data_IF_744382244467
#
_entry.id   IF_744382244467
#
_cell.length_a   1.000
_cell.length_b   1.000
_cell.length_c   1.000
_cell.angle_alpha   90.00
_cell.angle_beta   90.00
_cell.angle_gamma   90.00
#
_symmetry.space_group_name_H-M   'P 1'
#
loop_
_entity.id
_entity.type
_entity.pdbx_description
1 polymer ?
#
# COMPACT_ATOMS: atom_id res chain seq x y z
N UNK A 1 -20.19 14.89 -12.83
CA UNK A 1 -21.18 14.80 -12.31
C UNK A 1 -21.63 15.97 -11.69
N UNK A 2 -23.02 16.65 -11.92
CA UNK A 2 -23.32 17.84 -11.70
C UNK A 2 -23.69 17.83 -9.69
N UNK A 3 -22.78 18.85 -9.29
CA UNK A 3 -23.09 19.42 -7.62
C UNK A 3 -24.58 19.01 -7.15
N UNK A 4 -25.52 19.89 -8.35
CA UNK A 4 -26.80 19.83 -7.98
C UNK A 4 -27.65 18.39 -7.81
N UNK A 5 -26.96 17.61 -8.67
CA UNK A 5 -27.88 15.99 -8.37
C UNK A 5 -27.14 15.01 -7.57
N UNK A 6 -25.38 15.55 -7.51
CA UNK A 6 -24.88 14.79 -6.07
C UNK A 6 -25.60 15.14 -4.79
N UNK A 7 -26.00 16.42 -5.01
CA UNK A 7 -26.38 17.00 -3.06
C UNK A 7 -27.91 16.15 -3.27
N UNK A 8 -29.16 16.19 -4.68
CA UNK A 8 -30.11 15.74 -4.53
C UNK A 8 -30.04 14.53 -3.96
N UNK A 9 -28.89 13.57 -4.67
CA UNK A 9 -28.90 11.87 -4.24
C UNK A 9 -28.81 12.01 -2.83
N UNK A 10 -27.91 12.34 -2.01
CA UNK A 10 -27.38 12.64 -0.66
C UNK A 10 -29.02 12.78 0.07
N UNK A 11 -29.85 14.00 -0.44
CA UNK A 11 -30.42 14.64 0.76
C UNK A 11 -31.21 13.45 0.77
N UNK A 12 -31.84 12.19 -0.40
CA UNK A 12 -32.89 11.60 0.00
C UNK A 12 -32.17 10.10 0.52
N UNK A 13 -31.14 9.57 0.14
CA UNK A 13 -30.19 8.64 0.86
C UNK A 13 -30.30 9.49 2.55
N UNK A 14 -30.24 10.75 3.41
CA UNK A 14 -30.25 10.73 4.43
C UNK A 14 -31.28 10.52 5.07
N UNK A 15 -32.63 11.48 4.06
CA UNK A 15 -33.98 11.01 4.55
C UNK A 15 -34.76 9.78 4.89
N UNK A 16 -33.92 8.79 4.24
CA UNK A 16 -34.51 7.36 3.75
C UNK A 16 -33.62 6.48 5.45
N UNK A 17 -32.26 7.30 5.99
CA UNK A 17 -31.89 6.89 7.35
C UNK A 17 -32.36 7.67 8.03
N UNK A 18 -33.24 7.97 8.12
CA UNK A 18 -33.96 8.87 9.12
C UNK A 18 -32.67 10.00 9.66
N UNK A 19 -31.96 10.33 8.96
CA UNK A 19 -31.17 11.63 9.23
C UNK A 19 -31.33 12.86 9.01
N UNK A 20 -31.42 14.23 9.66
CA UNK A 20 -32.03 15.55 9.31
C UNK A 20 -30.61 15.79 8.35
N UNK A 21 -30.87 16.97 7.53
CA UNK A 21 -29.79 17.31 6.59
C UNK A 21 -28.97 18.25 7.62
N UNK A 22 -29.16 18.92 8.15
CA UNK A 22 -28.57 19.73 8.93
C UNK A 22 -27.24 19.21 9.90
N UNK A 23 -28.02 17.55 10.22
CA UNK A 23 -26.74 17.12 11.15
C UNK A 23 -25.70 15.91 10.37
N UNK A 24 -25.83 16.02 9.05
CA UNK A 24 -24.91 16.00 8.11
C UNK A 24 -22.97 16.62 8.71
N UNK A 25 -22.22 16.15 9.81
CA UNK A 25 -21.01 16.87 9.83
C UNK A 25 -20.66 17.44 8.94
N UNK A 26 -20.15 18.55 8.93
CA UNK A 26 -19.40 19.11 7.59
C UNK A 26 -17.94 19.15 7.20
N UNK A 27 -17.44 17.96 8.45
CA UNK A 27 -16.21 17.57 9.10
C UNK A 27 -16.49 16.09 9.80
N UNK A 28 -15.82 15.47 9.50
CA UNK A 28 -16.08 13.93 10.29
C UNK A 28 -14.80 14.07 11.24
N UNK A 29 -14.96 14.17 11.96
CA UNK A 29 -13.72 14.02 13.02
C UNK A 29 -12.92 12.95 12.50
N UNK A 30 -11.72 13.04 12.46
CA UNK A 30 -10.51 12.01 12.54
C UNK A 30 -10.59 10.50 13.74
N UNK A 31 -10.90 9.72 13.45
CA UNK A 31 -10.58 8.73 14.34
C UNK A 31 -9.26 9.28 15.58
N UNK A 32 -9.91 9.33 16.58
CA UNK A 32 -8.70 8.82 17.64
C UNK A 32 -7.70 7.65 17.72
N UNK A 33 -6.71 7.42 16.90
CA UNK A 33 -6.13 6.82 17.55
C UNK A 33 -5.13 6.72 19.47
N UNK A 34 -5.09 7.87 19.90
CA UNK A 34 -4.31 7.91 21.10
C UNK A 34 -4.57 6.98 22.30
N UNK A 35 -5.52 6.00 22.16
CA UNK A 35 -6.18 5.43 23.59
C UNK A 35 -6.92 4.03 22.45
N UNK A 36 -5.94 3.49 21.41
CA UNK A 36 -6.69 2.48 19.99
C UNK A 36 -5.77 1.35 20.87
N UNK A 37 -6.57 0.18 20.88
CA UNK A 37 -5.63 -1.60 20.98
C UNK A 37 -4.20 -1.81 20.64
N UNK A 38 -3.78 -0.39 19.48
CA UNK A 38 -2.42 -0.64 19.30
C UNK A 38 -1.28 -0.40 19.81
N UNK A 39 -2.24 0.48 21.02
CA UNK A 39 -1.57 1.12 22.18
C UNK A 39 -0.59 0.03 23.27
N UNK A 40 -1.78 -0.58 23.72
CA UNK A 40 -1.69 -2.28 24.44
C UNK A 40 -1.51 -3.25 24.31
N UNK A 41 -1.90 -3.32 22.64
CA UNK A 41 -1.58 -4.80 21.90
C UNK A 41 0.03 -5.07 21.68
N UNK A 42 0.11 -6.68 22.00
CA UNK A 42 2.18 -7.10 22.21
C UNK A 42 2.98 -6.22 22.96
N UNK A 43 2.35 -5.28 24.27
CA UNK A 43 3.45 -4.96 25.00
C UNK A 43 3.97 -6.05 25.60
N UNK A 44 3.24 -7.16 26.44
CA UNK A 44 4.29 -8.24 27.31
C UNK A 44 4.79 -8.69 26.16
N UNK A 45 5.00 -8.74 24.96
CA UNK A 45 5.92 -9.68 23.99
C UNK A 45 7.05 -9.30 23.25
N UNK A 46 8.23 -10.21 23.35
CA UNK A 46 9.47 -9.51 22.76
C UNK A 46 8.94 -9.53 20.99
N UNK A 47 10.34 -8.90 20.67
CA UNK A 47 10.20 -8.70 19.24
C UNK A 47 10.32 -10.10 18.12
N UNK A 48 10.65 -11.29 18.58
CA UNK A 48 11.14 -12.82 18.35
C UNK A 48 9.47 -13.09 18.62
N UNK A 49 9.16 -12.70 19.90
CA UNK A 49 7.41 -13.72 19.40
C UNK A 49 6.55 -12.94 18.70
N UNK A 50 6.81 -11.71 18.53
CA UNK A 50 5.67 -10.98 17.53
C UNK A 50 6.40 -11.44 16.03
N UNK A 51 7.56 -11.54 15.89
CA UNK A 51 8.12 -11.99 14.37
C UNK A 51 7.42 -13.47 14.29
N UNK A 52 7.40 -14.08 15.52
CA UNK A 52 6.92 -15.94 15.55
C UNK A 52 5.74 -15.51 14.95
N UNK A 53 4.75 -15.19 15.60
CA UNK A 53 3.40 -14.88 15.39
C UNK A 53 3.24 -14.28 13.94
N UNK A 54 4.10 -13.21 13.16
CA UNK A 54 3.51 -12.60 12.45
C UNK A 54 3.34 -13.68 11.24
N UNK A 55 5.23 -14.76 11.30
CA UNK A 55 4.96 -15.86 10.25
C UNK A 55 4.11 -16.46 10.18
N UNK A 56 3.62 -17.54 11.83
CA UNK A 56 1.95 -17.84 11.41
C UNK A 56 0.71 -17.32 10.90
N UNK A 57 0.63 -16.00 11.01
CA UNK A 57 -0.55 -15.34 10.30
C UNK A 57 0.03 -15.20 8.82
N UNK A 58 0.76 -15.17 8.22
CA UNK A 58 1.19 -15.24 6.85
C UNK A 58 1.24 -16.46 5.95
N UNK A 59 1.65 -17.40 7.38
CA UNK A 59 1.39 -18.87 6.70
C UNK A 59 -0.11 -19.43 6.69
N UNK A 60 -0.87 -18.91 7.55
CA UNK A 60 -2.64 -18.91 8.14
C UNK A 60 -3.20 -18.50 6.71
N UNK A 61 -2.88 -17.61 6.12
CA UNK A 61 -3.35 -16.16 4.75
C UNK A 61 -2.75 -17.17 3.54
N UNK A 62 -1.93 -17.71 3.66
CA UNK A 62 -1.47 -18.04 1.86
C UNK A 62 0.05 -17.25 1.51
N UNK A 63 0.16 -15.88 2.69
CA UNK A 63 1.19 -14.90 2.43
C UNK A 63 2.38 -15.56 2.46
N UNK A 64 3.31 -15.68 1.68
CA UNK A 64 4.63 -16.35 1.70
C UNK A 64 5.45 -15.37 2.06
N UNK A 65 6.29 -15.57 3.32
CA UNK A 65 6.95 -14.57 3.71
C UNK A 65 8.84 -14.80 3.69
N UNK A 66 9.25 -14.29 3.38
CA UNK A 66 11.14 -14.35 3.16
C UNK A 66 11.89 -13.47 4.05
N UNK A 67 12.70 -14.11 5.27
CA UNK A 67 13.86 -12.88 5.55
C UNK A 67 14.98 -12.90 4.87
N UNK A 68 15.10 -11.49 4.72
CA UNK A 68 16.42 -11.36 4.08
C UNK A 68 17.41 -10.45 5.11
N UNK A 69 18.41 -10.24 4.36
CA UNK A 69 19.47 -9.44 5.19
C UNK A 69 19.53 -7.84 4.32
N UNK A 70 19.77 -6.75 4.38
CA UNK A 70 19.75 -5.44 3.78
C UNK A 70 20.96 -5.69 2.36
N UNK A 71 22.13 -6.47 2.89
CA UNK A 71 22.89 -6.96 1.57
C UNK A 71 22.64 -7.80 0.89
N UNK A 72 21.42 -8.60 1.07
CA UNK A 72 20.89 -9.80 -0.10
C UNK A 72 19.44 -9.37 -0.62
N UNK A 73 19.12 -8.24 0.29
CA UNK A 73 17.25 -7.55 -0.14
C UNK A 73 17.02 -7.75 -1.53
N UNK A 74 18.33 -6.82 -2.46
CA UNK A 74 18.19 -6.66 -4.29
C UNK A 74 17.57 -8.16 -4.47
N UNK A 75 18.63 -9.33 -4.29
CA UNK A 75 18.41 -10.41 -4.96
C UNK A 75 17.15 -11.09 -4.43
N UNK A 76 16.78 -10.68 -3.45
CA UNK A 76 15.51 -11.45 -2.54
C UNK A 76 14.54 -10.86 -3.39
N UNK A 77 14.23 -9.83 -3.94
CA UNK A 77 13.40 -8.64 -4.42
C UNK A 77 13.34 -9.77 -5.97
N UNK A 78 14.57 -9.06 -6.63
CA UNK A 78 14.16 -10.09 -7.81
C UNK A 78 13.67 -11.69 -8.16
N UNK A 79 14.10 -12.46 -7.02
CA UNK A 79 14.01 -13.27 -7.33
C UNK A 79 12.36 -13.60 -7.19
N UNK A 80 11.42 -12.62 -6.24
CA UNK A 80 10.45 -12.76 -6.13
C UNK A 80 9.67 -12.94 -7.12
N UNK A 81 10.18 -11.53 -8.24
CA UNK A 81 9.51 -10.48 -8.89
C UNK A 81 10.05 -11.44 -10.62
N UNK A 82 10.41 -12.36 -10.28
CA UNK A 82 10.98 -13.53 -11.40
C UNK A 82 9.92 -14.78 -10.74
N UNK A 83 9.53 -14.95 -10.04
CA UNK A 83 8.27 -16.04 -9.37
C UNK A 83 7.18 -15.77 -10.34
N UNK A 84 7.05 -14.45 -9.70
CA UNK A 84 5.74 -13.43 -10.47
C UNK A 84 5.28 -13.37 -12.30
N UNK A 85 6.28 -13.84 -12.22
CA UNK A 85 6.03 -13.71 -13.63
C UNK A 85 6.84 -11.95 -14.55
N UNK A 86 7.69 -11.37 -13.72
CA UNK A 86 8.05 -10.10 -14.22
C UNK A 86 7.14 -9.17 -14.47
N UNK A 87 7.15 -8.26 -15.69
CA UNK A 87 6.02 -7.44 -16.30
C UNK A 87 6.21 -5.91 -15.67
N UNK A 88 5.12 -5.33 -15.18
CA UNK A 88 5.50 -4.14 -15.25
C UNK A 88 4.84 -3.71 -13.79
N UNK A 89 6.44 -3.46 -13.20
CA UNK A 89 6.32 -3.35 -11.27
C UNK A 89 5.89 -1.87 -10.55
N UNK A 90 5.08 -2.20 -9.92
CA UNK A 90 4.32 -0.52 -9.32
C UNK A 90 5.61 -0.81 -7.57
N UNK A 91 6.15 0.26 -6.96
CA UNK A 91 6.56 0.09 -5.78
C UNK A 91 6.09 1.88 -5.11
N UNK A 92 5.97 1.62 -3.88
CA UNK A 92 5.78 2.87 -3.07
C UNK A 92 6.75 4.39 -3.40
N UNK A 93 6.21 5.33 -2.88
CA UNK A 93 7.46 6.66 -2.29
C UNK A 93 7.41 6.17 -0.50
N UNK A 94 8.36 4.96 -0.01
CA UNK A 94 8.43 5.18 1.30
C UNK A 94 9.76 5.05 2.03
N UNK A 95 9.99 5.83 2.82
CA UNK A 95 11.82 5.99 3.92
C UNK A 95 12.05 4.64 3.51
N UNK A 96 11.45 3.49 3.51
CA UNK A 96 12.61 2.20 3.30
C UNK A 96 13.36 1.99 1.92
N UNK A 97 12.37 2.35 0.65
CA UNK A 97 12.47 2.61 -0.58
C UNK A 97 13.81 3.78 -0.59
N UNK A 98 14.05 4.63 0.23
CA UNK A 98 15.34 5.58 0.28
C UNK A 98 16.27 4.81 1.06
N UNK A 99 15.98 4.38 2.01
CA UNK A 99 16.94 4.05 3.25
C UNK A 99 17.92 2.68 2.20
N UNK A 100 17.12 1.87 1.61
CA UNK A 100 17.72 0.69 1.34
C UNK A 100 17.96 1.23 -0.49
N UNK A 101 17.88 2.30 -0.91
CA UNK A 101 17.98 2.60 -2.02
C UNK A 101 17.52 1.77 -3.46
N UNK A 102 16.43 0.99 -3.21
CA UNK A 102 15.77 0.59 -4.03
C UNK A 102 15.45 1.25 -5.16
N UNK A 103 15.31 2.44 -5.40
CA UNK A 103 15.16 3.21 -6.44
C UNK A 103 16.10 2.74 -7.14
N UNK A 104 17.41 3.32 -7.18
CA UNK A 104 18.62 3.37 -7.91
C UNK A 104 18.75 1.70 -8.37
N UNK A 105 18.37 0.75 -7.42
CA UNK A 105 18.27 -1.10 -7.85
C UNK A 105 17.42 -0.78 -9.06
N UNK A 106 16.37 -0.69 -8.95
CA UNK A 106 15.27 -1.10 -9.71
C UNK A 106 15.88 -0.25 -11.34
N UNK A 107 16.32 1.33 -11.02
CA UNK A 107 16.68 1.56 -12.55
C UNK A 107 17.69 0.97 -13.11
N UNK A 108 19.28 0.69 -11.85
CA UNK A 108 19.80 -0.41 -12.96
C UNK A 108 19.61 -1.78 -13.56
N UNK A 109 18.46 -2.34 -12.94
CA UNK A 109 17.51 -3.48 -13.09
C UNK A 109 17.13 -3.16 -14.36
N UNK A 110 16.20 -2.40 -14.80
CA UNK A 110 15.16 -1.99 -15.78
C UNK A 110 16.67 -1.34 -16.79
N UNK A 111 17.37 -1.07 -16.80
CA UNK A 111 18.69 -0.68 -17.65
C UNK A 111 19.33 -1.86 -18.51
N UNK A 112 19.52 -3.17 -17.43
CA UNK A 112 20.29 -4.67 -18.15
C UNK A 112 19.47 -5.49 -18.14
N UNK A 113 18.07 -5.79 -17.86
CA UNK A 113 16.93 -6.63 -17.90
C UNK A 113 16.22 -6.84 -19.30
N UNK A 114 16.97 -6.28 -20.55
CA UNK A 114 16.32 -6.32 -21.85
C UNK A 114 14.90 -6.29 -21.94
N UNK A 115 14.02 -5.66 -21.14
CA UNK A 115 12.87 -4.65 -21.00
C UNK A 115 12.07 -5.65 -20.66
N UNK A 116 12.65 -6.77 -19.98
CA UNK A 116 11.52 -8.20 -19.29
C UNK A 116 11.12 -7.24 -17.97
N UNK A 117 11.54 -6.21 -17.57
CA UNK A 117 10.69 -5.53 -16.49
C UNK A 117 10.69 -3.68 -16.57
N UNK A 118 9.60 -3.45 -16.08
CA UNK A 118 9.67 -1.61 -15.85
C UNK A 118 9.24 -1.48 -14.78
N UNK A 119 9.51 -0.02 -14.47
CA UNK A 119 9.33 0.09 -12.69
C UNK A 119 8.42 1.25 -12.63
N UNK A 120 7.55 1.59 -11.69
CA UNK A 120 7.29 2.27 -11.73
C UNK A 120 6.81 3.05 -10.38
N UNK A 121 7.22 4.16 -9.69
CA UNK A 121 7.51 4.38 -8.27
C UNK A 121 6.32 5.59 -7.97
N UNK A 122 4.85 4.78 -7.14
CA UNK A 122 3.92 5.49 -6.72
C UNK A 122 4.50 6.72 -6.11
N UNK A 123 4.04 7.89 -6.83
CA UNK A 123 4.36 9.46 -5.99
C UNK A 123 2.98 10.29 -6.36
N UNK A 124 2.60 10.67 -5.32
CA UNK A 124 1.07 11.65 -5.49
C UNK A 124 1.54 13.07 -5.76
N UNK A 125 2.63 13.36 -6.11
CA UNK A 125 3.63 14.41 -6.85
C UNK A 125 3.47 14.78 -7.74
N UNK A 126 3.27 13.45 -8.64
CA UNK A 126 3.19 13.00 -10.32
C UNK A 126 2.28 13.19 -10.80
N UNK A 127 0.97 13.88 -9.94
CA UNK A 127 -0.57 13.51 -9.96
C UNK A 127 -1.62 12.30 -10.09
N UNK A 128 -2.86 12.33 -10.17
CA UNK A 128 -2.97 11.07 -9.79
C UNK A 128 -3.93 10.20 -10.79
N UNK A 129 -3.70 11.22 -11.99
CA UNK A 129 -3.86 10.46 -13.03
C UNK A 129 -2.79 9.54 -13.96
N UNK A 130 -1.89 10.24 -13.74
CA UNK A 130 -0.57 8.94 -14.23
C UNK A 130 -0.29 8.16 -13.28
N UNK A 131 -0.69 8.33 -11.81
CA UNK A 131 -0.44 7.13 -11.09
C UNK A 131 -1.69 6.17 -11.33
N UNK A 132 -2.72 6.79 -11.43
CA UNK A 132 -3.90 5.10 -11.40
C UNK A 132 -3.68 4.46 -13.14
N UNK A 133 -3.36 5.46 -13.83
CA UNK A 133 -2.93 4.86 -15.42
C UNK A 133 -1.99 3.55 -15.13
N UNK A 134 -0.65 3.87 -14.75
CA UNK A 134 0.45 3.09 -14.20
C UNK A 134 0.25 2.19 -13.55
N UNK A 135 -0.57 2.22 -12.37
CA UNK A 135 -1.38 1.12 -11.23
C UNK A 135 -2.37 0.39 -12.25
N UNK A 136 -3.09 0.70 -12.40
CA UNK A 136 -4.08 0.07 -13.09
C UNK A 136 -3.96 -0.98 -14.54
N UNK A 137 -2.05 -1.28 -15.08
CA UNK A 137 -1.34 -1.75 -15.85
C UNK A 137 -0.77 -2.26 -15.16
N UNK A 138 -0.28 -2.57 -13.77
CA UNK A 138 0.77 -3.10 -12.88
C UNK A 138 0.44 -4.60 -13.44
N UNK A 139 1.71 -5.56 -13.48
CA UNK A 139 1.78 -6.95 -13.06
C UNK A 139 1.96 -7.00 -11.80
N UNK A 140 2.77 -6.44 -10.70
CA UNK A 140 3.04 -6.62 -9.42
C UNK A 140 3.35 -5.31 -9.30
N UNK A 141 2.13 -5.39 -7.77
CA UNK A 141 2.36 -3.94 -6.70
C UNK A 141 2.23 -4.10 -5.34
#
# INVERSE_FOLDING_TARGET
MDVAKRNQFIARLSRALGRDQEMCPAFVEGFDYSHGPQETMFQDLSRDQILTMFKEQCQRVGTKFVETTPDKLGETIFAAIEDWGNGKIVFPSSPEVEEYKLKELFEQDAANNGGTRTYFQWDPAKGREECISNTANADIG
#
